data_IF_114877000726
#
_entry.id   IF_114877000726
#
_cell.length_a   1.000
_cell.length_b   1.000
_cell.length_c   1.000
_cell.angle_alpha   90.00
_cell.angle_beta   90.00
_cell.angle_gamma   90.00
#
_symmetry.space_group_name_H-M   'P 1'
#
loop_
_entity.id
_entity.type
_entity.pdbx_description
1 polymer ?
#
# COMPACT_ATOMS: atom_id res chain seq x y z
N UNK A 1 -77.90 -11.92 22.15
CA UNK A 1 -79.48 -11.33 22.19
C UNK A 1 -79.43 -9.94 22.60
N UNK A 2 -79.75 -8.98 22.42
CA UNK A 2 -80.41 -8.06 21.03
C UNK A 2 -79.92 -7.08 20.94
N UNK A 3 -79.07 -6.33 19.85
CA UNK A 3 -79.81 -5.68 18.37
C UNK A 3 -80.72 -4.35 19.05
N UNK A 4 -80.64 -2.76 18.79
CA UNK A 4 -80.23 -2.51 17.40
C UNK A 4 -80.34 -1.01 18.44
N UNK A 5 -79.60 0.01 17.20
CA UNK A 5 -80.20 0.93 16.14
C UNK A 5 -79.15 2.30 16.16
N UNK A 6 -79.45 2.52 14.69
CA UNK A 6 -78.21 3.78 14.79
C UNK A 6 -78.72 5.43 14.48
N UNK A 7 -77.93 6.69 14.46
CA UNK A 7 -77.94 7.43 13.31
C UNK A 7 -77.01 8.45 13.83
N UNK A 8 -75.97 8.64 12.79
CA UNK A 8 -75.23 9.90 12.25
C UNK A 8 -76.14 11.39 12.48
N UNK A 9 -74.84 12.28 12.80
CA UNK A 9 -74.67 13.40 11.90
C UNK A 9 -73.25 14.19 12.08
N UNK A 10 -72.37 14.05 11.35
CA UNK A 10 -71.87 15.31 10.04
C UNK A 10 -71.80 16.89 11.00
N UNK A 11 -69.87 16.31 11.30
CA UNK A 11 -69.19 17.62 11.43
C UNK A 11 -68.14 17.66 10.32
N UNK A 12 -68.60 18.62 9.16
CA UNK A 12 -67.39 18.88 7.94
C UNK A 12 -65.73 19.57 8.47
N UNK A 13 -65.21 18.78 8.34
CA UNK A 13 -63.68 19.06 8.61
C UNK A 13 -62.98 19.50 6.93
N UNK A 14 -62.73 20.84 6.78
CA UNK A 14 -62.13 21.06 5.49
C UNK A 14 -61.08 20.78 4.97
N UNK A 15 -60.90 20.29 3.32
CA UNK A 15 -59.77 19.85 2.82
C UNK A 15 -59.35 21.13 2.54
N UNK A 16 -57.58 21.68 3.13
CA UNK A 16 -57.29 22.93 2.86
C UNK A 16 -55.72 22.72 2.67
N UNK A 17 -55.25 22.43 1.72
CA UNK A 17 -53.88 22.79 1.06
C UNK A 17 -52.52 22.64 2.01
N UNK A 18 -51.72 21.56 1.79
CA UNK A 18 -50.58 21.34 2.45
C UNK A 18 -49.57 22.27 1.88
N UNK A 19 -48.50 22.98 3.08
CA UNK A 19 -47.77 23.13 2.86
C UNK A 19 -47.07 22.22 2.65
N UNK A 20 -46.12 22.28 0.85
CA UNK A 20 -45.13 21.42 0.38
C UNK A 20 -43.37 21.90 1.57
N UNK A 21 -43.67 21.43 2.47
CA UNK A 21 -41.85 20.92 3.12
C UNK A 21 -41.53 20.05 2.07
N UNK A 22 -40.34 20.65 1.55
CA UNK A 22 -39.87 19.66 0.71
C UNK A 22 -38.60 19.30 1.22
N UNK A 23 -38.27 18.08 1.08
CA UNK A 23 -37.54 17.28 1.60
C UNK A 23 -36.07 18.20 1.33
N UNK A 24 -35.72 18.54 3.03
CA UNK A 24 -34.17 19.00 3.24
C UNK A 24 -33.52 18.61 2.06
N UNK A 25 -32.92 19.54 1.35
CA UNK A 25 -31.51 19.23 0.80
C UNK A 25 -30.95 19.18 1.55
N UNK A 26 -30.29 17.68 1.68
CA UNK A 26 -29.36 17.17 2.24
C UNK A 26 -28.35 17.80 1.34
N UNK A 27 -27.44 18.80 1.29
CA UNK A 27 -26.56 19.58 0.82
C UNK A 27 -26.13 19.51 -0.29
N UNK A 28 -26.14 20.28 -1.53
CA UNK A 28 -25.59 19.74 -2.63
C UNK A 28 -23.99 19.89 -2.59
N UNK A 29 -22.93 18.92 -3.04
CA UNK A 29 -21.89 19.22 -2.82
C UNK A 29 -21.35 20.76 -2.99
N UNK A 30 -20.35 21.18 -2.21
CA UNK A 30 -20.11 22.48 -2.78
C UNK A 30 -18.49 22.49 -4.20
N UNK A 31 -18.75 23.56 -4.99
CA UNK A 31 -18.61 23.29 -6.10
C UNK A 31 -16.77 23.57 -6.26
N UNK A 32 -16.54 22.20 -7.01
CA UNK A 32 -15.24 22.16 -6.90
C UNK A 32 -14.34 21.43 -5.96
N UNK A 33 -15.28 20.93 -4.85
CA UNK A 33 -14.88 20.23 -3.28
C UNK A 33 -14.82 18.28 -4.28
N UNK A 34 -13.83 17.54 -3.16
CA UNK A 34 -13.52 16.92 -3.66
C UNK A 34 -14.54 15.58 -3.88
N UNK A 35 -16.05 15.98 -2.92
CA UNK A 35 -16.98 15.01 -2.78
C UNK A 35 -17.93 15.47 -4.42
N UNK A 36 -17.52 16.55 -4.80
CA UNK A 36 -18.46 17.07 -6.23
C UNK A 36 -17.89 16.08 -7.35
N UNK A 37 -16.66 16.19 -6.86
CA UNK A 37 -15.63 15.28 -8.00
C UNK A 37 -15.51 13.60 -7.45
N UNK A 38 -15.89 13.24 -6.68
CA UNK A 38 -16.59 11.66 -6.46
C UNK A 38 -17.28 11.64 -7.27
N UNK A 39 -18.76 12.12 -6.49
CA UNK A 39 -20.51 12.23 -7.03
C UNK A 39 -20.54 12.12 -8.74
N UNK A 40 -19.25 13.24 -9.25
CA UNK A 40 -19.18 13.40 -10.52
C UNK A 40 -18.47 12.11 -11.06
N UNK A 41 -18.11 11.35 -10.44
CA UNK A 41 -17.52 10.31 -11.17
C UNK A 41 -18.25 8.63 -11.72
N UNK A 42 -19.37 8.93 -11.27
CA UNK A 42 -20.77 7.57 -11.64
C UNK A 42 -20.64 6.92 -11.03
N UNK A 43 -20.72 5.37 -11.15
CA UNK A 43 -20.64 3.86 -10.52
C UNK A 43 -19.46 4.37 -9.36
N UNK A 44 -19.84 4.12 -7.92
CA UNK A 44 -18.60 4.12 -6.48
C UNK A 44 -18.07 2.61 -6.77
N UNK A 45 -16.89 2.57 -6.87
CA UNK A 45 -15.92 1.44 -6.00
C UNK A 45 -14.93 1.81 -5.12
N UNK A 46 -14.54 0.49 -4.39
CA UNK A 46 -13.75 0.49 -3.45
C UNK A 46 -12.04 0.90 -3.39
N UNK A 47 -11.27 2.10 -3.05
CA UNK A 47 -10.09 1.56 -2.94
C UNK A 47 -9.46 0.51 -1.80
N UNK A 48 -8.61 -0.56 -2.33
CA UNK A 48 -8.03 -0.98 -1.13
C UNK A 48 -6.43 -0.28 -0.94
N UNK A 49 -6.18 -0.29 0.07
CA UNK A 49 -4.75 0.44 0.13
C UNK A 49 -3.56 -0.50 0.31
N UNK A 50 -2.69 -0.44 -0.75
CA UNK A 50 -1.39 -1.47 -0.60
C UNK A 50 -0.71 -0.92 0.05
N UNK A 51 -0.54 0.28 0.98
CA UNK A 51 0.39 0.93 1.64
C UNK A 51 -0.30 1.68 2.51
N UNK A 52 -0.23 2.17 3.42
CA UNK A 52 -0.28 2.52 5.03
C UNK A 52 0.25 3.91 6.09
N UNK A 53 1.79 3.61 6.03
CA UNK A 53 2.70 3.97 6.27
C UNK A 53 2.93 5.47 5.82
N UNK A 54 2.19 6.49 6.24
CA UNK A 54 2.88 8.13 6.20
C UNK A 54 3.23 8.57 7.05
N UNK A 55 4.26 9.67 6.33
CA UNK A 55 4.64 10.59 7.05
C UNK A 55 4.93 11.85 6.13
N UNK A 56 4.76 13.24 6.52
CA UNK A 56 5.19 14.33 5.61
C UNK A 56 6.26 14.37 4.54
N UNK A 57 6.02 14.71 3.03
CA UNK A 57 7.24 14.51 2.25
C UNK A 57 6.46 13.59 1.26
N UNK A 58 6.86 13.29 0.00
CA UNK A 58 6.67 12.45 -1.05
C UNK A 58 6.50 11.40 -0.49
N UNK A 59 4.61 10.51 -0.95
CA UNK A 59 4.13 9.85 -0.56
C UNK A 59 4.35 8.73 -1.49
N UNK A 60 4.28 7.43 -1.27
CA UNK A 60 3.87 6.54 -2.27
C UNK A 60 2.99 6.03 -1.99
N UNK A 61 1.67 6.31 -2.52
CA UNK A 61 0.45 5.40 -2.30
C UNK A 61 -0.14 4.68 -3.47
N UNK A 62 -0.40 3.20 -2.88
CA UNK A 62 -0.56 2.24 -4.01
C UNK A 62 -2.16 1.71 -3.23
N UNK A 63 -2.74 1.01 -4.21
CA UNK A 63 -4.13 0.76 -3.95
C UNK A 63 -4.60 0.00 -5.39
N UNK A 64 -5.83 -0.74 -5.10
CA UNK A 64 -6.41 -1.57 -5.83
C UNK A 64 -8.16 -0.60 -5.92
N UNK A 65 -8.44 -1.30 -6.88
CA UNK A 65 -9.69 -0.39 -7.50
C UNK A 65 -10.63 -1.56 -7.56
N UNK A 66 -11.53 -1.96 -6.60
CA UNK A 66 -12.25 -2.67 -6.61
C UNK A 66 -13.61 -2.43 -7.17
N UNK A 67 -14.54 -3.12 -7.83
CA UNK A 67 -15.86 -2.97 -8.09
C UNK A 67 -16.72 -3.98 -6.98
N UNK A 68 -18.18 -3.17 -6.60
CA UNK A 68 -18.95 -3.95 -5.99
C UNK A 68 -19.01 -5.31 -5.95
N UNK A 69 -18.65 -5.97 -7.01
CA UNK A 69 -18.78 -7.71 -7.22
C UNK A 69 -17.56 -8.24 -6.97
N UNK A 70 -16.39 -7.18 -6.38
CA UNK A 70 -15.14 -7.58 -5.88
C UNK A 70 -14.42 -7.98 -6.90
N UNK A 71 -14.40 -7.36 -8.32
CA UNK A 71 -13.60 -7.40 -9.23
C UNK A 71 -12.73 -6.47 -9.62
N UNK A 72 -11.44 -6.57 -9.98
CA UNK A 72 -9.96 -5.66 -9.72
C UNK A 72 -10.35 -5.01 -11.24
N UNK A 73 -10.48 -3.61 -11.13
CA UNK A 73 -10.35 -2.36 -12.33
C UNK A 73 -9.17 -2.38 -12.78
N UNK A 74 -8.22 -2.54 -13.59
CA UNK A 74 -6.88 -2.16 -13.82
C UNK A 74 -6.92 -1.67 -15.19
N UNK A 75 -7.61 -0.45 -15.80
CA UNK A 75 -7.09 0.47 -16.97
C UNK A 75 -5.84 0.68 -16.59
N UNK A 76 -4.65 1.04 -17.20
CA UNK A 76 -3.00 1.29 -17.33
C UNK A 76 -3.17 2.34 -16.12
N UNK A 77 -4.04 3.93 -16.44
CA UNK A 77 -4.01 5.02 -15.22
C UNK A 77 -4.92 5.14 -14.44
N UNK A 78 -4.82 5.95 -13.34
CA UNK A 78 -6.19 6.77 -12.81
C UNK A 78 -5.42 7.93 -12.72
N UNK A 79 -6.72 8.98 -12.48
CA UNK A 79 -6.80 10.38 -11.77
C UNK A 79 -6.35 10.25 -10.62
N UNK A 80 -5.78 10.87 -9.76
CA UNK A 80 -5.97 10.86 -8.36
C UNK A 80 -5.78 12.35 -7.78
N UNK A 81 -6.33 12.77 -7.00
CA UNK A 81 -6.46 14.09 -5.84
C UNK A 81 -7.15 13.21 -4.52
N UNK A 82 -6.21 14.58 -3.70
CA UNK A 82 -5.86 14.20 -2.09
C UNK A 82 -6.52 15.83 -1.77
N UNK A 83 -7.24 15.75 -1.32
CA UNK A 83 -8.07 16.77 -0.27
C UNK A 83 -7.87 16.55 1.42
N UNK A 84 -7.96 18.02 2.32
CA UNK A 84 -8.05 17.88 3.38
C UNK A 84 -9.60 17.48 4.03
N UNK A 85 -10.38 17.63 3.02
CA UNK A 85 -11.80 16.98 3.46
C UNK A 85 -12.38 16.85 2.21
N UNK A 86 -13.47 16.30 2.29
CA UNK A 86 -15.08 15.65 1.35
C UNK A 86 -14.62 17.18 0.56
N UNK A 87 -15.62 17.93 1.78
CA UNK A 87 -15.95 19.22 1.20
C UNK A 87 -14.62 20.64 1.01
N UNK A 88 -13.56 19.86 1.13
CA UNK A 88 -12.43 21.03 0.56
C UNK A 88 -12.28 21.08 -0.75
N UNK A 89 -11.56 21.82 -1.30
CA UNK A 89 -10.70 21.43 -2.79
C UNK A 89 -10.04 21.12 -2.86
N UNK A 90 -9.68 19.96 -3.67
CA UNK A 90 -8.34 18.91 -3.46
C UNK A 90 -7.07 20.20 -3.88
N UNK A 91 -5.86 19.66 -3.24
CA UNK A 91 -4.64 20.57 -3.20
C UNK A 91 -3.88 19.72 -4.35
N UNK A 92 -4.01 18.40 -4.19
CA UNK A 92 -2.67 17.69 -5.49
C UNK A 92 -4.01 17.36 -6.20
N UNK A 93 -3.69 16.93 -7.36
CA UNK A 93 -4.08 16.30 -8.44
C UNK A 93 -2.50 16.02 -9.00
N UNK A 94 -3.04 14.36 -9.36
CA UNK A 94 -1.44 13.36 -9.96
C UNK A 94 -1.85 12.28 -10.60
N UNK A 95 -1.74 11.69 -11.35
CA UNK A 95 -1.57 10.17 -12.07
C UNK A 95 -1.02 8.89 -11.87
N UNK A 96 -2.21 8.48 -11.00
CA UNK A 96 -1.91 6.84 -10.49
C UNK A 96 -1.44 6.02 -12.00
N UNK A 97 -0.43 5.19 -11.70
CA UNK A 97 0.36 4.23 -13.02
C UNK A 97 0.09 2.91 -12.35
N UNK A 98 -0.44 1.86 -13.37
CA UNK A 98 -0.88 0.77 -12.99
C UNK A 98 1.00 0.28 -13.03
N UNK A 99 0.89 -0.45 -12.06
CA UNK A 99 2.70 -1.49 -11.37
C UNK A 99 2.03 -2.83 -11.70
N UNK A 100 3.08 -3.77 -12.26
CA UNK A 100 2.83 -5.07 -11.67
C UNK A 100 3.71 -5.61 -10.97
N UNK A 101 2.85 -6.39 -9.97
CA UNK A 101 3.05 -6.76 -8.58
C UNK A 101 4.24 -8.18 -9.12
N UNK A 102 5.10 -8.65 -8.99
CA UNK A 102 6.26 -9.76 -9.19
C UNK A 102 6.69 -9.66 -10.31
N UNK A 103 7.49 -10.99 -10.68
CA UNK A 103 8.59 -10.65 -11.78
C UNK A 103 7.65 -11.78 -12.71
N UNK A 104 7.23 -11.82 -13.91
CA UNK A 104 6.57 -12.66 -15.32
C UNK A 104 7.68 -13.82 -15.40
N UNK A 105 6.64 -15.01 -15.38
CA UNK A 105 7.24 -16.38 -15.76
C UNK A 105 7.67 -17.06 -14.03
N UNK A 106 7.99 -15.93 -13.26
CA UNK A 106 8.84 -15.99 -11.83
C UNK A 106 7.67 -16.17 -10.41
N UNK A 107 7.15 -15.32 -10.35
CA UNK A 107 5.91 -15.57 -9.13
C UNK A 107 4.83 -15.98 -9.65
N UNK A 108 4.58 -17.20 -9.45
CA UNK A 108 3.22 -18.00 -9.53
C UNK A 108 2.14 -17.93 -8.61
N UNK A 109 1.22 -17.82 -8.70
CA UNK A 109 -0.15 -17.78 -8.17
C UNK A 109 -0.45 -16.55 -6.92
N UNK A 110 -0.51 -15.72 -8.09
CA UNK A 110 -0.68 -13.80 -7.59
C UNK A 110 -2.01 -13.92 -7.33
N UNK A 111 -2.79 -13.23 -6.48
CA UNK A 111 -3.70 -12.85 -6.02
C UNK A 111 -4.45 -11.37 -6.44
N UNK A 112 -3.11 -10.99 -6.64
CA UNK A 112 -3.02 -9.28 -7.07
C UNK A 112 -1.71 -9.40 -8.16
N UNK A 113 -1.89 -9.16 -9.22
CA UNK A 113 -1.33 -9.25 -10.42
C UNK A 113 -0.28 -7.59 -10.73
N UNK A 114 -1.17 -6.99 -10.59
CA UNK A 114 -0.61 -5.26 -10.50
C UNK A 114 -1.69 -4.22 -9.30
N UNK A 115 -0.63 -3.48 -9.30
CA UNK A 115 -1.54 -1.92 -8.51
C UNK A 115 -0.69 -1.26 -9.39
N UNK A 116 -2.26 0.14 -8.52
CA UNK A 116 -2.15 1.69 -8.84
C UNK A 116 -0.70 2.31 -7.79
N UNK A 117 0.10 3.03 -8.49
CA UNK A 117 1.09 3.81 -7.77
C UNK A 117 0.86 5.43 -7.75
N UNK A 118 0.47 6.01 -6.94
CA UNK A 118 0.75 7.59 -7.35
C UNK A 118 1.45 7.97 -6.20
N UNK A 119 2.35 9.39 -6.69
CA UNK A 119 2.95 9.76 -5.98
C UNK A 119 2.57 11.52 -5.87
N UNK A 120 2.57 11.87 -4.19
CA UNK A 120 1.79 13.20 -3.89
C UNK A 120 2.81 13.65 -2.59
N UNK A 121 2.82 14.79 -3.27
CA UNK A 121 3.87 15.50 -1.74
C UNK A 121 3.14 16.39 -0.97
N UNK A 122 3.03 15.83 0.46
CA UNK A 122 2.11 16.23 1.99
C UNK A 122 2.72 16.42 2.43
N UNK A 123 2.90 17.88 3.11
CA UNK A 123 3.66 18.51 4.03
C UNK A 123 3.64 18.69 5.61
N UNK A 124 2.25 18.21 5.70
CA UNK A 124 1.72 18.33 7.34
C UNK A 124 1.26 17.08 7.35
N UNK A 125 1.30 16.40 8.72
CA UNK A 125 0.50 15.18 9.18
C UNK A 125 -0.69 16.04 8.94
N UNK A 126 -2.29 14.77 9.09
CA UNK A 126 -3.04 14.81 9.44
C UNK A 126 -3.91 13.58 8.79
N UNK A 127 -5.44 13.60 8.65
CA UNK A 127 -6.33 13.69 8.25
C UNK A 127 -7.02 13.66 6.81
N UNK A 128 -6.65 12.89 5.68
CA UNK A 128 -6.87 13.46 4.52
C UNK A 128 -8.15 12.19 3.84
N UNK A 129 -8.04 12.39 2.80
CA UNK A 129 -8.90 11.94 1.42
C UNK A 129 -8.62 11.75 0.30
N UNK A 130 -8.34 10.36 -0.32
CA UNK A 130 -7.98 10.32 -1.58
C UNK A 130 -9.30 10.03 -2.43
N UNK A 131 -9.03 10.70 -3.82
CA UNK A 131 -10.28 10.11 -4.77
C UNK A 131 -9.77 9.49 -5.77
N UNK A 132 -9.39 8.40 -6.32
CA UNK A 132 -8.92 7.83 -7.70
C UNK A 132 -10.11 7.17 -8.82
N UNK A 133 -10.17 8.02 -10.03
CA UNK A 133 -10.65 7.80 -11.19
C UNK A 133 -9.95 6.79 -12.32
N UNK A 134 -10.46 5.90 -12.54
CA UNK A 134 -9.78 5.05 -13.53
C UNK A 134 -9.88 6.19 -14.87
N UNK A 135 -8.54 5.75 -15.68
CA UNK A 135 -9.20 6.72 -17.02
C UNK A 135 -9.22 5.66 -17.91
N UNK A 136 -9.98 5.68 -18.94
CA UNK A 136 -10.59 5.53 -19.91
C UNK A 136 -12.26 5.33 -19.77
N UNK A 137 -12.79 4.70 -20.80
CA UNK A 137 -14.09 4.13 -20.66
C UNK A 137 -15.00 3.88 -19.63
N UNK A 138 -14.60 3.60 -18.57
CA UNK A 138 -15.23 3.42 -17.14
C UNK A 138 -15.16 4.56 -16.59
N UNK A 139 -16.63 4.96 -16.11
CA UNK A 139 -16.95 5.94 -14.95
C UNK A 139 -17.24 5.49 -14.22
N UNK A 140 -16.11 5.64 -13.38
CA UNK A 140 -15.90 5.09 -11.35
C UNK A 140 -15.28 6.05 -11.29
N UNK A 141 -15.52 6.35 -9.39
CA UNK A 141 -14.64 6.81 -8.27
C UNK A 141 -14.59 5.63 -7.08
N UNK A 142 -13.55 5.88 -6.78
CA UNK A 142 -13.24 5.65 -5.46
C UNK A 142 -12.67 6.46 -4.80
N UNK A 143 -12.97 6.28 -3.14
CA UNK A 143 -12.83 7.28 -2.16
C UNK A 143 -12.11 6.66 -1.33
N UNK A 144 -11.41 6.85 -0.07
CA UNK A 144 -10.52 6.68 0.75
C UNK A 144 -10.33 7.28 1.79
N UNK A 145 -9.88 7.24 2.95
CA UNK A 145 -9.27 8.04 3.95
C UNK A 145 -8.00 7.56 3.60
N UNK A 146 -6.70 8.76 4.68
CA UNK A 146 -5.58 9.16 3.87
C UNK A 146 -4.78 9.56 5.75
N UNK A 147 -4.45 8.66 6.24
CA UNK A 147 -3.60 9.44 7.45
C UNK A 147 -2.17 9.45 7.06
N UNK A 148 -2.02 10.86 7.20
CA UNK A 148 -0.66 10.96 7.89
C UNK A 148 -0.28 11.27 8.47
N UNK A 149 0.78 10.07 9.40
CA UNK A 149 1.28 10.76 10.94
C UNK A 149 2.65 11.81 10.78
N UNK A 150 2.65 12.32 12.60
CA UNK A 150 4.06 13.02 12.65
C UNK A 150 4.91 12.76 12.04
N UNK A 151 5.35 10.99 12.40
CA UNK A 151 6.27 10.34 12.45
C UNK A 151 5.77 8.62 11.57
N UNK A 152 7.07 8.48 11.20
CA UNK A 152 6.24 7.18 9.84
C UNK A 152 6.52 6.04 11.17
N UNK A 153 5.71 5.09 11.46
CA UNK A 153 6.49 3.69 11.77
C UNK A 153 6.97 2.98 11.84
N UNK A 154 7.50 2.61 10.25
CA UNK A 154 8.57 2.19 10.21
C UNK A 154 9.70 3.44 10.29
N UNK A 155 11.24 2.75 10.07
CA UNK A 155 12.38 3.68 9.79
C UNK A 155 12.24 4.62 8.88
N UNK A 156 12.33 5.95 9.03
CA UNK A 156 12.23 7.11 8.47
C UNK A 156 13.76 7.18 7.33
N UNK A 157 13.17 7.87 5.88
CA UNK A 157 14.44 7.79 5.12
C UNK A 157 14.63 9.17 5.29
N UNK A 158 16.39 8.61 5.64
CA UNK A 158 18.11 9.53 5.81
C UNK A 158 18.07 9.02 7.29
N UNK A 159 17.29 7.87 7.97
CA UNK A 159 18.02 7.79 9.24
C UNK A 159 19.01 6.41 9.07
N UNK A 160 19.61 6.26 9.96
CA UNK A 160 20.87 5.79 9.90
C UNK A 160 20.08 4.20 9.83
N UNK A 161 20.50 3.17 9.39
CA UNK A 161 20.21 1.66 9.61
C UNK A 161 20.81 0.80 10.51
N UNK A 162 19.65 0.08 10.65
CA UNK A 162 20.07 -0.82 11.79
C UNK A 162 21.54 -1.88 11.83
N UNK A 163 22.31 -2.13 12.68
CA UNK A 163 23.21 -3.37 12.21
C UNK A 163 23.04 -4.35 12.83
N UNK A 164 22.00 -4.84 12.27
CA UNK A 164 21.31 -6.87 12.67
C UNK A 164 22.09 -7.50 12.16
N UNK A 165 22.70 -7.91 12.78
CA UNK A 165 23.04 -9.61 12.75
C UNK A 165 22.02 -10.63 12.31
N UNK A 166 21.55 -10.71 10.91
CA UNK A 166 20.80 -11.72 10.42
C UNK A 166 21.72 -12.77 10.07
N UNK A 167 20.90 -14.11 9.60
CA UNK A 167 21.87 -15.05 9.56
C UNK A 167 22.10 -14.78 7.75
N UNK A 168 23.46 -15.61 7.52
CA UNK A 168 23.68 -15.96 6.00
C UNK A 168 23.95 -17.32 5.89
N UNK A 169 23.68 -17.68 4.43
CA UNK A 169 24.27 -19.07 4.26
C UNK A 169 25.44 -19.54 4.70
N UNK A 170 26.22 -19.04 4.97
CA UNK A 170 27.98 -18.94 5.67
C UNK A 170 27.38 -19.37 7.40
N UNK A 171 26.81 -18.31 7.94
CA UNK A 171 26.32 -18.69 9.09
C UNK A 171 25.51 -20.38 10.35
N UNK A 172 24.65 -20.25 8.63
CA UNK A 172 23.82 -21.77 8.62
C UNK A 172 24.53 -23.17 8.09
N UNK A 173 25.84 -22.92 7.62
CA UNK A 173 26.42 -24.41 6.98
C UNK A 173 25.97 -24.58 5.87
N UNK A 174 25.11 -23.63 5.42
CA UNK A 174 24.38 -23.87 4.25
C UNK A 174 22.76 -24.21 4.55
N UNK A 175 22.35 -24.56 5.38
CA UNK A 175 20.99 -24.88 5.55
C UNK A 175 19.99 -24.07 5.11
N UNK A 176 19.45 -24.00 3.72
CA UNK A 176 18.61 -23.23 2.92
C UNK A 176 17.03 -23.12 3.79
N UNK A 177 16.55 -24.10 4.76
CA UNK A 177 15.23 -23.99 5.40
C UNK A 177 15.53 -23.21 6.59
N UNK A 178 17.14 -22.98 7.31
CA UNK A 178 17.01 -22.24 8.29
C UNK A 178 17.16 -20.62 7.83
N UNK A 179 16.99 -20.00 6.85
CA UNK A 179 17.04 -18.95 6.13
C UNK A 179 16.13 -18.24 5.33
N UNK A 180 15.38 -19.35 4.54
CA UNK A 180 13.99 -18.78 3.68
C UNK A 180 12.84 -19.53 3.99
N UNK A 181 11.66 -19.31 3.44
CA UNK A 181 10.63 -20.02 3.25
C UNK A 181 10.17 -20.42 1.68
N UNK A 182 11.23 -19.88 1.07
CA UNK A 182 10.84 -19.51 -0.18
C UNK A 182 11.29 -20.46 -1.16
N UNK A 183 10.31 -21.13 -2.09
CA UNK A 183 10.62 -22.14 -2.82
C UNK A 183 10.55 -22.06 -4.68
N UNK A 184 11.76 -22.17 -5.00
CA UNK A 184 13.26 -22.67 -4.70
C UNK A 184 13.83 -21.27 -3.50
N UNK A 185 14.59 -21.74 -2.80
CA UNK A 185 15.41 -20.82 -2.29
C UNK A 185 16.32 -19.68 -2.72
N UNK A 186 16.13 -19.15 -3.03
CA UNK A 186 16.56 -17.17 -3.16
C UNK A 186 18.14 -17.54 -2.64
N UNK A 187 19.50 -18.12 -2.85
CA UNK A 187 20.10 -18.91 -2.35
C UNK A 187 21.32 -17.56 -2.78
N UNK A 188 20.82 -16.48 -3.79
CA UNK A 188 21.90 -15.12 -4.35
C UNK A 188 21.46 -13.91 -2.59
N UNK A 189 20.61 -13.91 -2.57
CA UNK A 189 19.86 -13.37 -1.75
C UNK A 189 20.20 -13.16 -0.25
N UNK A 190 20.40 -14.69 0.54
CA UNK A 190 20.85 -14.97 1.50
C UNK A 190 22.47 -15.07 1.94
N UNK A 191 23.42 -14.50 0.74
CA UNK A 191 24.98 -14.33 0.97
C UNK A 191 25.28 -13.22 2.06
N UNK A 192 24.71 -12.08 2.17
CA UNK A 192 24.97 -11.52 3.40
C UNK A 192 24.25 -10.49 4.75
N UNK A 193 24.54 -10.34 5.79
CA UNK A 193 24.25 -9.91 6.64
C UNK A 193 23.69 -8.42 6.56
N UNK A 194 22.57 -7.77 7.33
CA UNK A 194 22.52 -6.35 7.43
C UNK A 194 24.02 -5.84 8.03
N UNK A 195 24.25 -6.66 9.33
CA UNK A 195 25.44 -6.04 9.87
C UNK A 195 26.62 -5.80 9.34
N UNK A 196 27.03 -7.07 8.27
CA UNK A 196 28.23 -7.61 7.45
C UNK A 196 28.02 -6.06 6.35
N UNK A 197 27.03 -5.99 5.57
CA UNK A 197 27.32 -5.00 4.65
C UNK A 197 27.57 -3.54 5.07
N UNK A 198 26.43 -2.91 6.14
CA UNK A 198 26.84 -1.47 6.97
C UNK A 198 28.67 -1.60 7.41
N UNK A 199 29.06 -2.82 8.23
CA UNK A 199 30.50 -2.94 8.17
C UNK A 199 31.80 -2.89 6.95
N UNK A 200 30.75 -3.68 5.90
CA UNK A 200 31.80 -3.03 4.66
C UNK A 200 31.74 -2.49 3.82
N UNK A 201 30.78 -1.29 4.38
CA UNK A 201 30.53 0.57 3.45
C UNK A 201 29.58 0.21 2.18
N UNK A 202 29.14 -1.43 2.35
CA UNK A 202 28.81 -1.47 0.75
C UNK A 202 27.17 -1.34 0.76
N UNK A 203 26.52 -0.55 -0.52
CA UNK A 203 24.84 -0.04 -0.43
C UNK A 203 24.49 -1.58 -0.44
N UNK A 204 23.38 -1.21 -0.13
CA UNK A 204 22.40 -2.80 -0.07
C UNK A 204 20.89 -2.51 -0.10
N UNK A 205 20.32 -3.87 -1.10
CA UNK A 205 18.70 -3.82 -0.77
C UNK A 205 18.37 -4.68 0.21
N UNK A 206 17.75 -4.46 1.05
CA UNK A 206 17.17 -5.85 2.42
C UNK A 206 15.80 -5.65 2.01
N UNK A 207 15.12 -6.82 2.22
CA UNK A 207 13.73 -7.57 1.84
C UNK A 207 13.25 -8.45 2.80
N UNK A 208 12.22 -7.33 4.02
CA UNK A 208 11.66 -8.24 5.01
C UNK A 208 10.85 -8.73 4.87
N UNK A 209 10.46 -10.44 4.39
CA UNK A 209 9.65 -11.00 3.98
C UNK A 209 9.29 -11.93 4.12
N UNK A 210 8.15 -13.06 4.50
CA UNK A 210 8.30 -14.10 4.51
C UNK A 210 7.47 -15.26 3.46
N UNK A 211 7.71 -15.43 2.50
CA UNK A 211 7.22 -15.82 1.08
C UNK A 211 6.41 -17.03 1.12
N UNK A 212 6.20 -17.53 2.06
CA UNK A 212 5.29 -18.71 2.45
C UNK A 212 3.90 -18.84 2.97
N UNK A 213 4.47 -17.60 4.26
CA UNK A 213 3.49 -17.45 5.29
C UNK A 213 2.79 -16.40 5.51
N UNK A 214 3.23 -15.56 4.40
CA UNK A 214 2.64 -13.95 4.47
C UNK A 214 1.09 -14.07 4.21
N UNK A 215 0.41 -13.14 4.66
CA UNK A 215 -1.20 -13.49 4.88
C UNK A 215 -1.47 -12.35 3.32
N UNK A 216 -0.69 -11.42 3.41
CA UNK A 216 -1.22 -10.53 1.97
C UNK A 216 -0.85 -11.27 0.63
N UNK A 217 -0.12 -12.53 1.05
CA UNK A 217 0.75 -13.17 -0.45
C UNK A 217 1.48 -12.16 -1.37
N UNK A 218 1.55 -11.28 -0.61
CA UNK A 218 2.61 -10.33 -1.47
C UNK A 218 4.37 -10.71 -1.22
N UNK A 219 5.03 -10.99 -0.50
CA UNK A 219 5.83 -11.59 0.13
C UNK A 219 7.14 -11.97 -0.90
N UNK A 220 6.16 -13.09 -1.38
CA UNK A 220 7.04 -14.40 -2.65
C UNK A 220 7.17 -13.01 -3.55
N UNK A 221 6.20 -12.59 -4.08
CA UNK A 221 6.40 -11.44 -5.68
C UNK A 221 7.47 -10.28 -5.38
N UNK A 222 7.30 -9.84 -4.34
CA UNK A 222 8.61 -9.00 -3.33
C UNK A 222 10.11 -9.02 -3.90
N UNK A 223 10.15 -10.64 -2.98
CA UNK A 223 11.21 -11.13 -3.09
C UNK A 223 11.64 -11.63 -4.33
N UNK A 224 11.13 -11.98 -5.05
CA UNK A 224 11.30 -12.16 -6.86
C UNK A 224 11.72 -10.67 -7.62
N UNK A 225 11.08 -9.96 -7.20
CA UNK A 225 11.50 -8.28 -7.91
C UNK A 225 12.87 -7.82 -7.35
N UNK A 226 12.94 -8.42 -6.18
CA UNK A 226 14.43 -7.90 -5.33
C UNK A 226 15.44 -9.08 -5.86
N UNK A 227 14.92 -10.63 -5.89
CA UNK A 227 16.57 -10.71 -6.64
C UNK A 227 16.27 -11.33 -8.16
N UNK A 228 15.31 -10.64 -9.22
CA UNK A 228 15.95 -10.33 -10.62
C UNK A 228 16.55 -8.68 -10.41
N UNK A 229 16.58 -7.94 -9.31
CA UNK A 229 17.32 -6.62 -9.61
C UNK A 229 18.84 -6.95 -9.22
N UNK A 230 18.95 -7.87 -8.01
CA UNK A 230 20.39 -9.03 -7.76
C UNK A 230 20.99 -8.99 -8.97
N UNK A 231 20.22 -10.14 -10.02
CA UNK A 231 21.03 -10.71 -11.12
C UNK A 231 21.26 -9.52 -12.00
N UNK A 232 20.31 -8.11 -12.52
CA UNK A 232 20.72 -6.65 -12.99
C UNK A 232 21.89 -6.14 -12.54
N UNK A 233 22.04 -6.16 -11.29
CA UNK A 233 23.02 -5.13 -10.81
C UNK A 233 24.73 -6.37 -10.00
N UNK A 234 24.26 -7.59 -10.53
CA UNK A 234 25.33 -8.05 -10.17
C UNK A 234 26.72 -7.77 -10.21
N UNK A 235 26.98 -7.10 -11.60
CA UNK A 235 28.46 -6.20 -11.71
C UNK A 235 29.09 -4.84 -11.05
N UNK A 236 27.62 -5.01 -9.58
CA UNK A 236 27.73 -3.57 -8.92
C UNK A 236 28.42 -4.16 -7.60
N UNK A 237 28.69 -3.19 -6.69
CA UNK A 237 28.81 -3.70 -4.94
C UNK A 237 27.87 -3.53 -4.56
N UNK A 238 26.41 -3.64 -5.04
CA UNK A 238 25.47 -3.17 -4.37
C UNK A 238 24.99 -4.41 -3.93
N UNK A 239 24.46 -5.11 -2.39
CA UNK A 239 24.18 -6.23 -2.01
C UNK A 239 23.00 -6.46 -2.14
N UNK A 240 22.01 -7.69 -2.06
CA UNK A 240 20.88 -7.47 -1.70
C UNK A 240 20.69 -9.14 -1.14
N UNK A 241 19.26 -8.56 -0.23
CA UNK A 241 19.32 -9.38 1.19
C UNK A 241 17.85 -9.73 1.27
N UNK A 242 17.67 -11.17 1.58
CA UNK A 242 16.60 -11.31 1.92
C UNK A 242 16.62 -12.09 3.85
N UNK A 243 15.69 -11.09 4.24
CA UNK A 243 15.15 -11.86 6.01
C UNK A 243 14.32 -12.23 6.02
N UNK A 244 13.91 -13.34 6.58
CA UNK A 244 12.88 -14.10 7.08
C UNK A 244 12.36 -12.87 8.80
N UNK A 245 10.64 -12.60 8.38
CA UNK A 245 10.39 -12.22 9.76
C UNK A 245 10.34 -13.03 11.45
N UNK A 246 9.69 -14.31 10.90
CA UNK A 246 9.22 -15.08 12.03
C UNK A 246 10.54 -16.10 12.15
N UNK A 247 10.98 -16.32 13.49
CA UNK A 247 11.70 -17.36 14.44
C UNK A 247 11.67 -18.42 13.57
N UNK A 248 13.00 -19.45 13.24
CA UNK A 248 12.55 -20.52 12.87
C UNK A 248 11.81 -20.70 11.51
N UNK A 249 11.40 -19.64 10.80
CA UNK A 249 10.80 -19.61 9.72
C UNK A 249 9.30 -20.04 10.30
N UNK A 250 8.73 -19.93 11.93
CA UNK A 250 7.54 -20.22 11.89
C UNK A 250 6.38 -19.03 12.68
N UNK A 251 5.59 -18.87 11.97
CA UNK A 251 4.83 -17.85 12.36
C UNK A 251 4.12 -17.74 13.79
N UNK A 252 3.86 -19.13 14.42
CA UNK A 252 3.99 -19.56 15.50
C UNK A 252 4.53 -19.30 17.03
N UNK A 253 5.57 -18.81 16.35
CA UNK A 253 7.05 -18.36 17.31
C UNK A 253 7.49 -17.06 17.52
N UNK A 254 6.36 -16.08 16.73
CA UNK A 254 6.72 -14.93 16.78
C UNK A 254 7.72 -13.98 16.04
N UNK A 255 7.97 -12.95 15.59
CA UNK A 255 8.93 -12.05 15.49
C UNK A 255 10.49 -12.38 15.82
N UNK A 256 11.64 -12.21 14.70
CA UNK A 256 12.48 -12.28 15.02
C UNK A 256 13.41 -10.96 15.57
N UNK A 257 14.27 -11.08 16.33
CA UNK A 257 14.94 -9.89 16.98
C UNK A 257 14.94 -8.55 15.83
N UNK A 258 15.69 -8.83 15.06
CA UNK A 258 15.81 -7.40 13.81
C UNK A 258 14.14 -6.99 13.18
N UNK A 259 13.48 -7.71 13.21
CA UNK A 259 12.04 -7.15 13.10
C UNK A 259 11.67 -5.62 14.32
N UNK A 260 11.66 -6.45 15.55
CA UNK A 260 11.85 -5.29 16.40
C UNK A 260 12.97 -4.43 16.59
N UNK A 261 13.94 -4.42 15.95
CA UNK A 261 15.50 -3.51 16.05
C UNK A 261 14.95 -2.49 14.55
N UNK A 262 14.40 -3.13 13.66
CA UNK A 262 13.63 -1.74 12.77
C UNK A 262 12.50 -1.59 12.76
N UNK A 263 11.76 -1.57 13.90
CA UNK A 263 10.52 -1.63 13.98
C UNK A 263 9.45 -1.63 13.30
N UNK A 264 9.15 -2.70 12.86
CA UNK A 264 8.54 -3.00 11.32
C UNK A 264 7.31 -3.47 11.73
N UNK A 265 6.12 -2.55 11.17
CA UNK A 265 4.77 -2.79 11.60
C UNK A 265 4.14 -4.15 11.15
N UNK A 266 4.60 -4.82 10.08
CA UNK A 266 4.21 -5.79 9.10
C UNK A 266 5.24 -6.28 8.26
N UNK A 267 4.55 -6.90 7.03
CA UNK A 267 5.71 -7.69 5.82
C UNK A 267 4.58 -7.62 4.70
N UNK A 268 4.92 -7.24 3.39
CA UNK A 268 6.54 -7.57 3.48
C UNK A 268 7.29 -5.48 3.17
N UNK A 269 8.02 -5.12 3.77
CA UNK A 269 9.05 -4.41 3.40
C UNK A 269 10.07 -4.28 2.95
N UNK A 270 10.69 -3.69 2.27
CA UNK A 270 11.99 -2.98 1.36
C UNK A 270 12.64 -1.95 1.79
N UNK A 271 13.90 -2.00 1.67
CA UNK A 271 14.65 -0.60 2.23
C UNK A 271 15.83 -0.55 1.03
N UNK A 272 16.11 0.43 0.46
CA UNK A 272 17.46 0.83 -0.09
C UNK A 272 18.47 1.71 1.00
N UNK A 273 19.69 1.12 1.28
CA UNK A 273 20.54 1.86 2.62
C UNK A 273 21.53 1.80 1.25
N UNK A 274 22.67 3.34 1.48
CA UNK A 274 23.70 3.78 1.05
C UNK A 274 24.70 3.12 1.70
N UNK A 275 25.86 3.51 1.32
CA UNK A 275 27.34 3.38 1.42
C UNK A 275 27.85 4.15 2.61
N UNK A 276 26.96 5.14 3.26
CA UNK A 276 26.87 5.99 4.29
C UNK A 276 26.40 5.13 4.88
N UNK A 277 25.24 4.04 5.10
CA UNK A 277 24.64 3.40 6.52
C UNK A 277 23.27 3.87 6.72
N UNK A 278 22.54 5.24 5.55
CA UNK A 278 21.77 5.53 5.82
C UNK A 278 20.54 5.19 5.01
N UNK A 279 19.24 4.75 5.37
CA UNK A 279 18.49 4.76 4.67
C UNK A 279 18.10 6.02 3.55
N UNK A 280 18.07 5.28 2.21
CA UNK A 280 18.07 6.57 1.17
C UNK A 280 16.54 6.16 0.50
N UNK A 281 16.07 4.83 0.52
CA UNK A 281 14.40 4.57 0.32
C UNK A 281 13.86 3.32 0.78
N UNK A 282 12.24 3.62 1.06
CA UNK A 282 11.40 2.34 1.38
C UNK A 282 10.48 2.13 0.99
N UNK A 283 9.89 0.89 0.73
CA UNK A 283 8.50 0.55 0.11
C UNK A 283 7.89 -0.41 1.27
N UNK A 284 6.44 -0.53 1.01
CA UNK A 284 5.87 -0.72 2.51
C UNK A 284 5.01 -1.68 1.06
N UNK A 285 4.99 -2.81 0.93
CA UNK A 285 4.01 -3.92 0.36
C UNK A 285 4.67 -4.06 -1.02
N UNK A 286 3.91 -4.19 -2.08
CA UNK A 286 4.27 -4.67 -3.39
C UNK A 286 4.66 -3.57 -4.03
N UNK A 287 5.51 -3.29 -4.51
CA UNK A 287 6.31 -2.88 -5.78
C UNK A 287 6.80 -3.05 -7.25
N UNK A 288 6.93 -2.58 -8.00
CA UNK A 288 7.38 -3.18 -9.89
C UNK A 288 9.04 -2.91 -9.37
N UNK A 289 9.14 -4.04 -10.11
CA UNK A 289 10.71 -4.11 -10.58
C UNK A 289 11.45 -2.69 -11.72
N UNK A 290 10.30 -1.66 -11.70
CA UNK A 290 10.66 -0.62 -12.46
C UNK A 290 10.66 0.38 -11.46
N UNK A 291 9.96 0.67 -10.31
CA UNK A 291 10.17 1.60 -9.32
C UNK A 291 11.40 0.66 -8.17
N UNK A 292 11.67 -0.58 -8.17
CA UNK A 292 12.59 -0.87 -7.58
C UNK A 292 14.02 -0.27 -8.23
N UNK A 293 14.28 -0.90 -9.55
CA UNK A 293 15.57 -0.21 -10.60
C UNK A 293 15.33 1.41 -10.61
N UNK A 294 14.40 2.28 -10.87
CA UNK A 294 14.43 3.50 -10.09
C UNK A 294 15.02 4.26 -9.11
N UNK A 295 15.01 3.27 -7.64
CA UNK A 295 15.23 3.96 -6.66
C UNK A 295 16.63 3.45 -6.93
N UNK A 296 17.29 2.32 -7.11
CA UNK A 296 18.86 1.81 -7.33
C UNK A 296 19.59 2.40 -7.74
N UNK A 297 19.31 2.92 -9.07
CA UNK A 297 19.68 3.71 -9.91
C UNK A 297 20.15 5.31 -9.44
N UNK A 298 19.03 6.04 -8.27
CA UNK A 298 19.20 7.27 -7.64
C UNK A 298 19.86 7.51 -6.88
N UNK A 299 19.59 5.90 -6.05
CA UNK A 299 20.18 6.21 -4.75
C UNK A 299 21.28 5.10 -3.95
N UNK A 300 22.10 4.26 -5.00
CA UNK A 300 22.69 3.12 -4.80
C UNK A 300 23.45 2.98 -5.65
N UNK A 301 23.84 3.88 -6.86
CA UNK A 301 24.73 4.12 -7.82
C UNK A 301 25.24 5.65 -8.06
#
# INVERSE_FOLDING_TARGET
>A
MRASLAALALIALASGCGSNTSPSKRGAPRQGSLEALWRGSGQSVSLIPGTSDYSPGDLRISFLVVDPHGRVISPPHARVWIARSLRARPFVETTARLEPVGVAGVSQDRDVTALYVAHARVTAPGSYYILARPIGKVHIGGIHGLLVRSESASPSIGTGAYPSRTPTLASTGGRLAALTTRVPPDRGLLRYSIAGALAAHEPFVVAFATPRYCESRTCGPVVDVVDRARKRYARTRIRFIHVEIYQDNDPSKGPNPWVRQWHLPGEPWTFLVGSDGRIKAKFEGSFSSRELNAAIRRFLL
#
